data_IF_720648095250
#
_entry.id   IF_720648095250
#
_cell.length_a   1.000
_cell.length_b   1.000
_cell.length_c   1.000
_cell.angle_alpha   90.00
_cell.angle_beta   90.00
_cell.angle_gamma   90.00
#
_symmetry.space_group_name_H-M   'P 1'
#
loop_
_entity.id
_entity.type
_entity.pdbx_description
1 polymer ?
#
# COMPACT_ATOMS: atom_id res chain seq x y z
N UNK A 1 -21.31 27.18 -10.36
CA UNK A 1 -20.94 26.11 -10.04
C UNK A 1 -19.06 26.13 -10.99
N UNK A 2 -19.06 26.59 -12.44
CA UNK A 2 -17.46 26.56 -12.62
C UNK A 2 -16.43 28.13 -11.77
N UNK A 3 -17.20 28.94 -11.30
CA UNK A 3 -16.00 30.04 -10.34
C UNK A 3 -15.38 28.80 -8.79
N UNK A 4 -16.60 27.97 -8.46
CA UNK A 4 -16.26 27.40 -7.60
C UNK A 4 -15.08 26.08 -7.87
N UNK A 5 -14.87 25.74 -8.70
CA UNK A 5 -14.10 24.93 -8.92
C UNK A 5 -12.41 25.15 -9.05
N UNK A 6 -12.29 26.67 -9.81
CA UNK A 6 -11.34 27.24 -10.18
C UNK A 6 -10.40 28.05 -8.55
N UNK A 7 -11.92 28.60 -7.48
CA UNK A 7 -11.33 28.61 -6.30
C UNK A 7 -10.57 27.80 -5.58
N UNK A 8 -10.78 26.46 -5.78
CA UNK A 8 -9.83 25.35 -5.08
C UNK A 8 -8.84 24.61 -5.48
N UNK A 9 -8.29 25.27 -7.06
CA UNK A 9 -7.04 24.52 -7.26
C UNK A 9 -6.10 25.79 -6.83
N UNK A 10 -6.48 27.44 -6.82
CA UNK A 10 -5.72 28.61 -6.61
C UNK A 10 -5.91 28.97 -5.55
N UNK A 11 -6.67 28.66 -4.22
CA UNK A 11 -6.88 28.77 -3.18
C UNK A 11 -6.58 28.00 -2.20
N UNK A 12 -5.66 26.90 -2.50
CA UNK A 12 -5.16 25.84 -1.46
C UNK A 12 -4.41 26.46 -1.10
N UNK A 13 -4.07 26.17 0.50
CA UNK A 13 -2.65 26.36 1.27
C UNK A 13 -1.71 25.30 1.22
N UNK A 14 -0.57 25.61 0.93
CA UNK A 14 0.85 25.54 0.45
C UNK A 14 1.10 24.43 1.34
N UNK A 15 1.21 23.10 1.82
CA UNK A 15 1.15 22.27 2.38
C UNK A 15 2.90 21.69 1.52
N UNK A 16 3.30 22.14 1.23
CA UNK A 16 5.06 21.31 0.86
C UNK A 16 5.88 21.43 2.34
N UNK A 17 5.88 22.70 2.84
CA UNK A 17 6.84 22.98 4.04
C UNK A 17 6.30 22.21 5.38
N UNK A 18 4.96 21.70 5.23
CA UNK A 18 4.30 20.34 6.38
C UNK A 18 4.65 19.27 6.04
N UNK A 19 5.15 18.19 4.96
CA UNK A 19 5.55 17.33 4.56
C UNK A 19 6.74 17.20 4.80
N UNK A 20 7.51 18.20 3.90
CA UNK A 20 9.26 18.74 4.32
C UNK A 20 9.57 17.96 5.30
N UNK A 21 8.91 18.70 6.29
CA UNK A 21 9.42 18.71 8.06
C UNK A 21 8.90 17.47 8.38
N UNK A 22 7.66 16.71 8.57
CA UNK A 22 7.12 15.45 8.11
C UNK A 22 8.49 14.18 8.43
N UNK A 23 9.03 14.33 6.71
CA UNK A 23 9.66 13.56 6.43
C UNK A 23 11.47 13.57 6.82
N UNK A 24 11.59 14.83 7.55
CA UNK A 24 13.10 15.12 7.82
C UNK A 24 13.35 14.66 9.12
N UNK A 25 11.66 14.59 10.11
CA UNK A 25 11.52 14.33 11.36
C UNK A 25 11.51 12.85 11.32
N UNK A 26 11.11 12.16 10.17
CA UNK A 26 10.66 10.78 10.45
C UNK A 26 12.21 10.11 9.77
N UNK A 27 12.75 10.89 8.78
CA UNK A 27 14.52 10.56 8.45
C UNK A 27 15.54 10.55 9.93
N UNK A 28 15.08 11.62 10.46
CA UNK A 28 15.88 11.81 11.64
C UNK A 28 15.72 10.61 13.12
N UNK A 29 14.42 10.10 12.71
CA UNK A 29 14.01 9.31 13.85
C UNK A 29 14.49 8.06 12.70
N UNK A 30 14.94 7.58 12.39
CA UNK A 30 15.57 6.18 11.20
C UNK A 30 14.05 5.54 10.67
N UNK A 31 13.04 5.85 10.40
CA UNK A 31 11.96 5.67 9.52
C UNK A 31 11.86 4.99 8.66
N UNK A 32 11.55 4.53 7.99
CA UNK A 32 11.48 4.09 6.70
C UNK A 32 10.41 5.23 5.41
N UNK A 33 10.91 5.61 4.59
CA UNK A 33 10.41 6.73 4.18
C UNK A 33 8.51 6.33 3.58
N UNK A 34 8.66 4.92 3.53
CA UNK A 34 6.66 4.59 2.86
C UNK A 34 6.50 4.20 4.46
N UNK A 35 6.79 4.57 5.40
CA UNK A 35 6.16 3.92 7.03
C UNK A 35 5.77 5.34 7.99
N UNK A 36 5.95 6.65 7.32
CA UNK A 36 6.50 8.08 7.72
C UNK A 36 5.01 8.44 8.15
N UNK A 37 4.07 8.21 7.08
CA UNK A 37 2.99 9.03 7.79
C UNK A 37 1.53 8.09 8.28
N UNK A 38 0.95 8.29 9.25
CA UNK A 38 -0.19 8.08 9.52
C UNK A 38 -1.14 6.95 8.72
N UNK A 39 -1.33 7.40 6.87
CA UNK A 39 -2.41 6.98 5.79
C UNK A 39 -1.25 5.84 5.21
N UNK A 40 0.13 5.80 5.73
CA UNK A 40 0.70 4.97 4.60
C UNK A 40 0.22 3.50 5.82
N UNK A 41 -0.09 3.49 6.96
CA UNK A 41 -0.50 1.95 7.32
C UNK A 41 -2.08 1.73 6.77
N UNK A 42 -2.36 2.29 6.48
CA UNK A 42 -3.90 2.21 5.84
C UNK A 42 -3.59 1.69 3.98
N UNK A 43 -2.78 2.05 3.66
CA UNK A 43 -2.11 1.56 2.61
C UNK A 43 -1.01 0.05 2.09
N UNK A 44 -0.58 0.29 3.95
CA UNK A 44 0.53 -1.18 3.30
C UNK A 44 -0.15 -2.30 3.87
N UNK A 45 -0.80 -2.18 5.20
CA UNK A 45 -1.58 -3.30 5.14
C UNK A 45 -2.26 -3.95 4.39
N UNK A 46 -3.40 -3.48 3.61
CA UNK A 46 -3.70 -4.42 2.35
C UNK A 46 -2.76 -5.19 1.45
N UNK A 47 -1.98 -4.00 1.22
CA UNK A 47 -0.65 -4.17 0.07
C UNK A 47 -0.24 -5.70 0.87
N UNK A 48 0.20 -5.77 1.90
CA UNK A 48 1.06 -7.11 2.60
C UNK A 48 0.49 -8.06 2.31
N UNK A 49 -1.12 -7.90 2.90
CA UNK A 49 -2.33 -9.07 2.53
C UNK A 49 -2.13 -9.72 1.42
N UNK A 50 -2.47 -8.69 0.40
CA UNK A 50 -2.44 -9.44 -1.32
C UNK A 50 -1.14 -9.91 -2.03
N UNK A 51 0.12 -9.17 -1.36
CA UNK A 51 1.57 -9.73 -1.46
C UNK A 51 1.51 -11.46 -1.01
N UNK A 52 1.51 -11.53 0.16
CA UNK A 52 1.91 -13.07 0.67
C UNK A 52 0.86 -13.79 0.44
N UNK A 53 -0.58 -13.41 0.69
CA UNK A 53 -1.56 -14.07 0.29
C UNK A 53 -1.11 -14.68 -1.11
N UNK A 54 -1.09 -13.91 -2.43
CA UNK A 54 -1.29 -13.97 -3.45
C UNK A 54 0.44 -15.14 -3.61
N UNK A 55 1.21 -14.92 -2.76
CA UNK A 55 2.96 -15.74 -2.77
C UNK A 55 2.03 -17.02 -1.87
N UNK A 56 1.52 -17.07 -0.85
CA UNK A 56 0.65 -18.65 -0.38
C UNK A 56 0.44 -19.00 -1.08
N UNK A 57 -0.95 -18.43 -1.93
CA UNK A 57 -1.40 -19.11 -2.60
C UNK A 57 -0.89 -20.10 -4.19
N UNK A 58 0.10 -19.23 -4.97
CA UNK A 58 1.24 -19.60 -5.17
C UNK A 58 1.88 -21.00 -5.26
N UNK A 59 2.52 -21.10 -4.10
CA UNK A 59 3.52 -21.48 -4.23
C UNK A 59 2.48 -23.16 -3.45
N UNK A 60 1.30 -22.76 -2.65
CA UNK A 60 0.30 -24.26 -2.33
C UNK A 60 0.21 -24.47 -3.96
N UNK A 61 -0.78 -23.45 -4.87
CA UNK A 61 -0.77 -24.64 -5.78
C UNK A 61 0.23 -25.57 -7.03
N UNK A 62 1.53 -24.46 -6.34
CA UNK A 62 2.85 -25.03 -7.41
C UNK A 62 2.95 -27.06 -6.27
N UNK A 63 2.70 -26.64 -5.45
CA UNK A 63 2.96 -28.11 -4.00
C UNK A 63 1.81 -28.89 -4.63
N UNK A 64 0.78 -28.98 -5.07
CA UNK A 64 -0.52 -29.63 -5.30
C UNK A 64 -0.51 -29.91 -6.58
N UNK A 65 0.18 -29.46 -7.75
CA UNK A 65 0.47 -29.59 -8.66
C UNK A 65 1.55 -30.83 -9.03
N UNK A 66 2.76 -30.55 -8.32
CA UNK A 66 3.73 -31.65 -8.26
C UNK A 66 2.92 -32.87 -7.71
N UNK A 67 2.15 -32.78 -6.79
CA UNK A 67 1.43 -33.79 -5.73
C UNK A 67 0.39 -34.57 -7.06
N UNK A 68 -0.09 -33.78 -8.38
CA UNK A 68 -1.16 -34.13 -9.10
C UNK A 68 -2.14 -33.67 -9.27
N UNK A 69 -2.41 -32.60 -8.27
CA UNK A 69 -3.76 -32.16 -7.98
C UNK A 69 -4.33 -31.22 -8.95
N UNK A 70 -5.02 -30.43 -9.65
CA UNK A 70 -5.33 -29.40 -10.42
C UNK A 70 -6.10 -28.14 -9.86
N UNK A 71 -7.16 -28.69 -8.85
CA UNK A 71 -7.71 -27.62 -8.69
C UNK A 71 -7.43 -27.14 -6.78
N UNK A 72 -8.24 -26.47 -6.51
CA UNK A 72 -8.01 -25.52 -5.15
C UNK A 72 -7.84 -26.55 -3.95
N UNK A 73 -9.56 -27.58 -4.42
CA UNK A 73 -9.83 -28.28 -3.41
C UNK A 73 -10.37 -29.25 -3.96
N UNK A 74 -9.18 -30.26 -4.31
CA UNK A 74 -9.33 -31.28 -5.04
C UNK A 74 -10.15 -32.83 -4.11
N UNK A 75 -10.70 -33.42 -4.49
CA UNK A 75 -11.16 -35.18 -4.46
C UNK A 75 -11.18 -35.19 -6.06
N UNK A 76 -9.85 -35.71 -5.98
CA UNK A 76 -9.36 -36.31 -7.43
C UNK A 76 -9.60 -35.31 -8.78
#
# INVERSE_FOLDING_TARGET
MLICMFNSFINRENRVPHYQRLFQQGQAQHVRQWNQTAKSKFMLYPYYTMLFGGLAGSMYMMTRMVLGHKTWFSEN
#
